data_IF_136019201373
#
_entry.id   IF_136019201373
#
_cell.length_a   1.000
_cell.length_b   1.000
_cell.length_c   1.000
_cell.angle_alpha   90.00
_cell.angle_beta   90.00
_cell.angle_gamma   90.00
#
_symmetry.space_group_name_H-M   'P 1'
#
loop_
_entity.id
_entity.type
_entity.pdbx_description
1 polymer ?
#
# COMPACT_ATOMS: atom_id res chain seq x y z
N UNK A 1 -12.77 -10.45 14.73
CA UNK A 1 -12.10 -9.12 13.69
C UNK A 1 -11.88 -8.15 14.45
N UNK A 2 -10.87 -7.56 13.90
CA UNK A 2 -10.18 -6.49 14.72
C UNK A 2 -11.17 -5.95 15.23
N UNK A 3 -11.39 -5.19 16.10
CA UNK A 3 -11.95 -3.74 15.71
C UNK A 3 -10.91 -3.08 15.15
N UNK A 4 -12.37 -1.74 14.65
CA UNK A 4 -11.72 -0.71 13.82
C UNK A 4 -10.53 0.34 14.01
N UNK A 5 -10.34 0.25 15.14
CA UNK A 5 -9.08 1.38 16.14
C UNK A 5 -7.98 0.38 15.96
N UNK A 6 -8.15 -0.97 16.16
CA UNK A 6 -7.25 -2.10 16.03
C UNK A 6 -6.67 -2.40 14.51
N UNK A 7 -7.38 -2.22 13.79
CA UNK A 7 -6.95 -2.39 12.33
C UNK A 7 -6.16 -0.89 12.28
N UNK A 8 -7.02 0.05 12.75
CA UNK A 8 -5.90 1.10 11.88
C UNK A 8 -4.75 1.01 13.20
N UNK A 9 -4.31 0.81 14.32
CA UNK A 9 -3.56 0.76 14.78
C UNK A 9 -2.02 0.28 14.29
N UNK A 10 -2.65 -1.09 13.52
CA UNK A 10 -1.87 -2.50 13.02
C UNK A 10 -1.57 -1.47 11.14
N UNK A 11 -1.93 -0.76 10.63
CA UNK A 11 -2.09 -0.25 9.58
C UNK A 11 -0.56 0.61 9.29
N UNK A 12 -1.23 1.63 10.96
CA UNK A 12 -0.82 2.49 11.58
C UNK A 12 1.19 2.34 11.87
N UNK A 13 1.38 1.58 12.75
CA UNK A 13 2.64 0.64 12.82
C UNK A 13 3.42 -0.10 11.15
N UNK A 14 3.00 -0.23 10.96
CA UNK A 14 3.10 -1.17 9.29
C UNK A 14 3.70 0.50 8.93
N UNK A 15 3.02 1.37 8.27
CA UNK A 15 3.40 2.27 7.59
C UNK A 15 4.61 3.17 8.45
N UNK A 16 4.57 3.65 9.59
CA UNK A 16 5.37 4.05 10.23
C UNK A 16 6.80 2.98 10.07
N UNK A 17 6.57 1.98 10.38
CA UNK A 17 8.12 1.17 10.37
C UNK A 17 8.56 1.20 8.77
N UNK A 18 7.74 1.28 7.89
CA UNK A 18 8.20 1.32 6.47
C UNK A 18 8.97 2.52 6.16
N UNK A 19 8.49 3.86 6.61
CA UNK A 19 8.83 4.96 6.76
C UNK A 19 9.74 5.28 6.99
N UNK A 20 10.69 4.32 8.58
CA UNK A 20 11.22 4.37 8.84
C UNK A 20 12.70 3.69 8.72
N UNK A 21 12.22 2.62 8.02
CA UNK A 21 12.94 1.59 6.96
C UNK A 21 13.50 2.31 5.77
N UNK A 22 12.16 3.24 5.23
CA UNK A 22 13.18 4.19 3.62
C UNK A 22 13.94 5.56 4.40
N UNK A 23 13.74 6.04 5.21
CA UNK A 23 14.74 6.94 5.49
C UNK A 23 15.90 6.35 6.11
N UNK A 24 16.20 5.03 6.25
CA UNK A 24 17.40 4.47 6.55
C UNK A 24 17.66 3.84 5.16
N UNK A 25 17.76 4.00 3.91
CA UNK A 25 18.00 2.73 2.65
C UNK A 25 17.24 1.83 2.23
N UNK A 26 16.54 1.57 3.15
CA UNK A 26 16.01 -0.29 3.34
C UNK A 26 14.55 -0.02 2.81
N UNK A 27 15.13 -0.25 1.44
CA UNK A 27 13.61 -0.34 -0.14
C UNK A 27 13.17 -1.30 0.90
N UNK A 28 13.49 -2.59 0.96
CA UNK A 28 13.02 -3.65 0.43
C UNK A 28 11.98 -4.31 1.94
N UNK A 29 12.61 -3.47 3.26
CA UNK A 29 11.69 -3.63 4.18
C UNK A 29 10.46 -2.47 4.09
N UNK A 30 11.08 -1.54 3.93
CA UNK A 30 9.62 -0.34 3.18
C UNK A 30 8.96 -0.89 2.19
N UNK A 31 8.76 -1.81 1.43
CA UNK A 31 7.76 -2.20 0.55
C UNK A 31 7.25 -3.58 0.96
N UNK A 32 7.80 -4.26 2.04
CA UNK A 32 7.47 -4.99 3.03
C UNK A 32 6.41 -4.94 3.96
N UNK A 33 6.70 -3.57 4.86
CA UNK A 33 5.38 -2.80 5.17
C UNK A 33 4.67 -2.35 4.58
N UNK A 34 4.81 -1.88 3.35
CA UNK A 34 3.92 -1.57 2.81
C UNK A 34 2.63 -2.36 2.07
N UNK A 35 3.40 -3.90 1.65
CA UNK A 35 2.39 -4.32 1.62
C UNK A 35 1.51 -4.93 2.65
N UNK A 36 2.06 -5.28 3.98
CA UNK A 36 1.34 -5.66 5.18
C UNK A 36 0.43 -4.48 5.63
N UNK A 37 0.29 -3.34 5.53
CA UNK A 37 -0.43 -2.58 5.92
C UNK A 37 -1.44 -2.27 4.71
N UNK A 38 -1.53 -2.82 3.22
CA UNK A 38 -2.28 -3.05 2.75
C UNK A 38 -3.28 -4.46 3.12
N UNK A 39 -2.40 -5.15 3.35
CA UNK A 39 -3.03 -6.82 3.66
C UNK A 39 -4.16 -6.64 4.82
N UNK A 40 -3.61 -5.82 6.25
CA UNK A 40 -4.50 -5.71 7.34
C UNK A 40 -6.14 -5.23 7.15
N UNK A 41 -5.54 -4.57 5.95
CA UNK A 41 -7.06 -3.43 5.31
C UNK A 41 -8.01 -4.49 4.25
N UNK A 42 -7.38 -5.38 3.38
CA UNK A 42 -8.02 -6.00 2.61
C UNK A 42 -8.63 -7.28 3.16
N UNK A 43 -8.17 -8.07 4.32
CA UNK A 43 -8.01 -9.20 4.92
C UNK A 43 -9.27 -8.58 5.98
N UNK A 44 -9.60 -7.52 6.27
CA UNK A 44 -10.87 -6.72 7.13
C UNK A 44 -12.26 -7.05 6.41
N UNK A 45 -12.22 -6.82 5.24
CA UNK A 45 -13.27 -6.76 4.01
C UNK A 45 -14.34 -7.79 3.96
N UNK A 46 -13.86 -9.04 3.98
CA UNK A 46 -15.03 -9.66 3.69
C UNK A 46 -15.37 -10.13 5.28
N UNK A 47 -15.47 -9.57 6.80
CA UNK A 47 -15.93 -9.43 7.79
C UNK A 47 -17.32 -8.33 7.61
N UNK A 48 -17.09 -7.34 6.49
CA UNK A 48 -18.04 -6.76 5.92
C UNK A 48 -18.98 -6.64 5.10
N UNK A 49 -18.92 -7.85 4.76
CA UNK A 49 -19.84 -8.22 3.36
C UNK A 49 -19.19 -8.27 2.29
N UNK A 50 -17.73 -7.72 2.00
CA UNK A 50 -17.14 -7.19 0.68
C UNK A 50 -16.48 -8.16 0.07
N UNK A 51 -16.38 -8.25 -0.89
CA UNK A 51 -15.11 -9.19 -1.86
C UNK A 51 -13.73 -9.61 -1.07
N UNK A 52 -13.70 -10.94 -0.98
CA UNK A 52 -12.47 -10.91 -0.19
C UNK A 52 -11.43 -11.40 -1.60
N UNK A 53 -9.94 -10.98 -1.52
CA UNK A 53 -8.56 -10.69 -2.25
C UNK A 53 -7.86 -12.45 -2.08
N UNK A 54 -8.03 -13.03 -1.30
CA UNK A 54 -6.96 -13.97 -0.53
C UNK A 54 -7.20 -13.66 0.95
N UNK A 55 -6.10 -15.02 1.26
CA UNK A 55 -5.83 -14.80 2.40
C UNK A 55 -4.08 -14.59 2.69
N UNK A 56 -3.46 -14.40 2.00
CA UNK A 56 -1.82 -13.69 2.03
C UNK A 56 -1.72 -12.96 1.31
N UNK A 57 -0.64 -11.91 1.50
CA UNK A 57 -0.09 -10.70 1.52
C UNK A 57 0.37 -10.51 -0.05
N UNK A 58 0.46 -11.78 -0.66
CA UNK A 58 0.96 -11.83 -2.55
C UNK A 58 -0.16 -11.72 -3.36
N UNK A 59 -1.10 -13.32 -2.34
CA UNK A 59 -2.33 -13.06 -3.26
C UNK A 59 -3.13 -11.61 -3.32
N UNK A 60 -3.07 -11.20 -2.28
CA UNK A 60 -4.50 -9.75 -2.07
C UNK A 60 -4.05 -9.09 -3.21
N UNK A 61 -2.40 -8.64 -3.45
CA UNK A 61 -2.09 -7.52 -4.46
C UNK A 61 -2.48 -8.39 -5.56
N UNK A 62 -2.36 -9.79 -6.38
CA UNK A 62 -2.58 -10.03 -7.48
C UNK A 62 -4.38 -10.22 -7.51
N UNK A 63 -4.89 -10.15 -6.49
CA UNK A 63 -6.20 -10.35 -6.80
C UNK A 63 -6.77 -8.93 -7.14
N UNK A 64 -6.35 -7.97 -6.18
CA UNK A 64 -6.52 -6.44 -6.84
C UNK A 64 -5.76 -5.74 -7.91
N UNK A 65 -4.74 -6.46 -8.45
CA UNK A 65 -4.47 -6.02 -9.49
C UNK A 65 -4.76 -6.21 -11.07
N UNK A 66 -5.82 -7.88 -10.57
CA UNK A 66 -6.22 -7.96 -11.76
C UNK A 66 -8.12 -7.76 -12.20
N UNK A 67 -8.14 -7.18 -10.81
CA UNK A 67 -9.62 -6.53 -10.60
C UNK A 67 -9.92 -5.67 -11.13
N UNK A 68 -10.64 -5.57 -12.67
CA UNK A 68 -11.24 -4.42 -12.97
C UNK A 68 -12.27 -3.78 -13.12
N UNK A 69 -12.66 -4.00 -11.42
CA UNK A 69 -14.25 -3.25 -10.85
C UNK A 69 -13.34 -2.03 -10.14
N UNK A 70 -11.96 -2.25 -10.14
CA UNK A 70 -11.18 -1.39 -8.96
C UNK A 70 -10.82 -0.20 -9.60
N UNK A 71 -10.83 1.21 -9.76
CA UNK A 71 -9.78 1.98 -10.40
C UNK A 71 -8.78 1.65 -10.72
N UNK A 72 -8.59 1.96 -12.10
CA UNK A 72 -6.87 1.90 -12.43
C UNK A 72 -5.98 2.12 -11.53
N UNK A 73 -6.03 3.66 -11.38
CA UNK A 73 -4.29 3.84 -10.33
C UNK A 73 -4.79 2.67 -8.86
N UNK A 74 -5.37 1.94 -8.26
CA UNK A 74 -5.85 1.17 -7.37
C UNK A 74 -4.70 -0.21 -7.93
N UNK A 75 -5.25 -0.23 -8.98
CA UNK A 75 -4.96 -1.71 -9.74
C UNK A 75 -3.40 -1.45 -10.13
N UNK A 76 -2.91 -0.55 -10.68
CA UNK A 76 -1.23 -0.68 -10.65
C UNK A 76 -0.81 -0.34 -9.87
N UNK A 77 -0.65 0.60 -8.60
CA UNK A 77 -0.68 0.53 -7.61
C UNK A 77 -0.53 -1.42 -7.02
N UNK A 78 -1.51 -1.79 -7.00
CA UNK A 78 -1.17 -2.98 -6.41
C UNK A 78 0.07 -4.12 -7.53
N UNK A 79 0.17 -4.21 -8.80
CA UNK A 79 0.72 -4.85 -9.09
C UNK A 79 2.51 -4.03 -8.93
N UNK A 80 2.67 -2.48 -9.13
CA UNK A 80 3.77 -2.57 -8.44
C UNK A 80 4.28 -3.14 -7.28
N UNK A 81 3.18 -3.11 -6.06
CA UNK A 81 3.60 -3.74 -4.96
C UNK A 81 4.13 -5.18 -4.72
N UNK A 82 2.92 -5.78 -6.34
CA UNK A 82 3.27 -7.20 -6.04
C UNK A 82 4.57 -7.62 -6.59
N UNK A 83 5.24 -7.06 -7.37
CA UNK A 83 6.52 -6.82 -7.96
C UNK A 83 7.93 -6.84 -6.86
N UNK A 84 8.16 -7.70 -6.94
CA UNK A 84 9.53 -7.64 -5.82
C UNK A 84 10.41 -7.25 -6.65
N UNK A 85 11.92 -7.27 -5.78
CA UNK A 85 13.63 -6.72 -6.39
C UNK A 85 13.34 -8.16 -7.51
N UNK A 86 13.12 -8.98 -7.60
CA UNK A 86 13.44 -10.32 -8.90
C UNK A 86 12.66 -9.26 -9.83
N UNK A 87 11.11 -9.05 -10.09
CA UNK A 87 10.44 -8.66 -11.01
C UNK A 87 11.37 -7.33 -11.77
N UNK A 88 11.96 -6.16 -10.91
CA UNK A 88 12.77 -5.11 -11.57
C UNK A 88 13.85 -5.30 -11.93
N UNK A 89 14.46 -6.59 -12.00
CA UNK A 89 15.69 -7.59 -12.60
C UNK A 89 15.40 -7.97 -14.07
N UNK A 90 14.14 -7.89 -14.19
CA UNK A 90 13.43 -8.44 -15.27
C UNK A 90 12.38 -7.44 -16.12
N UNK A 91 12.60 -6.34 -15.91
CA UNK A 91 11.57 -5.41 -16.30
C UNK A 91 10.10 -5.47 -15.68
N UNK A 92 9.80 -6.49 -15.00
CA UNK A 92 8.39 -6.46 -14.51
C UNK A 92 8.61 -5.33 -13.33
N UNK A 93 6.82 -4.70 -13.02
CA UNK A 93 6.46 -3.86 -12.47
C UNK A 93 7.00 -3.90 -11.12
N UNK A 94 7.65 -2.71 -10.57
CA UNK A 94 7.94 -2.27 -9.17
C UNK A 94 7.77 -1.14 -8.88
N UNK A 95 7.69 -1.00 -7.60
CA UNK A 95 6.77 0.25 -6.73
C UNK A 95 8.52 1.07 -6.37
N UNK A 96 8.56 2.12 -7.04
CA UNK A 96 9.63 3.07 -6.80
C UNK A 96 9.42 3.66 -5.38
N UNK A 97 8.28 3.82 -4.92
CA UNK A 97 7.60 4.55 -3.95
C UNK A 97 6.73 3.54 -3.19
N UNK A 98 6.93 2.82 -2.17
CA UNK A 98 5.87 1.68 -1.74
C UNK A 98 4.80 2.29 -0.92
N UNK A 99 5.65 3.08 0.15
CA UNK A 99 4.47 3.75 1.11
C UNK A 99 3.14 4.61 0.13
N UNK A 100 3.59 5.27 -1.07
CA UNK A 100 2.66 5.90 -1.56
C UNK A 100 1.36 5.01 -2.52
N UNK A 101 2.02 4.38 -2.99
CA UNK A 101 0.99 2.59 -3.51
C UNK A 101 0.52 2.12 -2.52
N UNK A 102 1.13 2.06 -1.34
CA UNK A 102 -0.10 1.57 -0.23
C UNK A 102 -1.04 2.49 0.13
N UNK A 103 -0.80 3.81 0.27
CA UNK A 103 -1.42 5.36 0.75
C UNK A 103 -2.81 5.08 -0.62
N UNK A 104 -2.60 4.84 -1.85
CA UNK A 104 -3.47 4.67 -2.82
C UNK A 104 -4.48 3.75 -2.89
N UNK A 105 -4.03 2.71 -2.27
CA UNK A 105 -4.96 1.51 -2.01
C UNK A 105 -6.06 1.48 -0.81
N UNK A 106 -5.49 1.75 0.12
CA UNK A 106 -5.52 2.42 1.78
C UNK A 106 -6.59 3.12 1.51
N UNK A 107 -6.80 4.07 0.84
CA UNK A 107 -8.24 5.23 0.54
C UNK A 107 -8.71 4.91 -0.14
N UNK A 108 -8.66 4.02 -0.78
CA UNK A 108 -9.89 3.43 -1.86
C UNK A 108 -10.77 2.50 -0.98
N UNK A 109 -9.60 1.47 0.24
CA UNK A 109 -10.88 0.90 0.49
C UNK A 109 -11.55 1.69 1.70
N UNK A 110 -10.69 2.31 2.37
CA UNK A 110 -11.60 2.84 3.31
C UNK A 110 -12.34 3.83 3.40
N UNK A 111 -12.51 4.29 1.79
CA UNK A 111 -13.95 4.91 1.83
C UNK A 111 -15.22 4.08 1.88
N UNK A 112 -14.62 2.72 1.50
CA UNK A 112 -16.01 1.71 1.36
C UNK A 112 -16.44 1.05 2.89
N UNK A 113 -15.24 1.35 3.73
CA UNK A 113 -15.24 0.91 5.06
C UNK A 113 -15.68 2.13 5.95
N UNK A 114 -16.17 3.27 5.50
CA UNK A 114 -16.45 4.28 6.44
C UNK A 114 -15.25 4.84 7.28
N UNK A 115 -14.27 4.72 6.93
CA UNK A 115 -12.96 4.46 7.96
C UNK A 115 -12.21 6.16 6.81
N UNK A 116 -12.68 6.57 5.95
CA UNK A 116 -12.09 7.65 4.89
C UNK A 116 -11.35 8.55 5.89
N UNK A 117 -11.79 9.19 6.75
CA UNK A 117 -11.00 10.67 7.41
C UNK A 117 -9.78 9.87 8.75
N UNK A 118 -10.24 8.68 9.17
CA UNK A 118 -9.01 8.33 9.84
C UNK A 118 -8.10 7.79 9.24
N UNK A 119 -7.90 7.09 8.10
CA UNK A 119 -7.25 6.36 7.41
C UNK A 119 -6.24 7.85 6.77
N UNK A 120 -7.16 8.75 6.08
CA UNK A 120 -6.71 10.14 5.63
C UNK A 120 -5.85 10.97 6.74
N UNK A 121 -6.07 11.13 7.60
CA UNK A 121 -5.59 11.95 9.02
C UNK A 121 -3.76 10.88 9.25
N UNK A 122 -4.07 9.96 9.79
CA UNK A 122 -2.94 8.67 9.57
C UNK A 122 -2.31 8.74 8.39
N UNK A 123 -2.43 9.26 7.14
CA UNK A 123 -1.67 9.46 5.80
C UNK A 123 -1.08 11.14 6.07
N UNK A 124 -1.89 11.66 6.37
CA UNK A 124 -1.12 12.82 6.60
C UNK A 124 -0.13 13.39 7.45
N UNK A 125 -0.26 12.58 8.86
CA UNK A 125 0.55 12.46 9.51
C UNK A 125 2.14 11.79 9.45
N UNK A 126 2.25 10.99 8.21
CA UNK A 126 2.86 10.54 8.09
C UNK A 126 3.80 10.93 6.71
N UNK A 127 3.43 12.42 6.55
CA UNK A 127 3.28 12.62 4.85
C UNK A 127 3.76 11.61 3.68
N UNK A 128 2.09 10.87 3.81
CA UNK A 128 2.32 10.07 3.10
C UNK A 128 0.47 9.91 1.84
N UNK A 129 0.49 11.74 1.75
CA UNK A 129 -0.67 11.98 0.87
C UNK A 129 -0.26 12.32 -0.75
N UNK A 130 0.77 13.08 -0.65
CA UNK A 130 1.65 13.19 -2.07
C UNK A 130 2.08 12.64 -2.32
N UNK A 131 1.99 12.42 -4.16
CA UNK A 131 3.16 11.43 -5.15
C UNK A 131 4.47 11.91 -4.20
N UNK A 132 5.85 11.60 -3.95
CA UNK A 132 7.09 12.29 -3.68
C UNK A 132 7.09 12.86 -5.13
N UNK A 133 7.77 14.04 -4.95
CA UNK A 133 8.23 15.36 -6.15
C UNK A 133 9.07 14.30 -6.61
N UNK A 134 9.59 14.36 -8.21
CA UNK A 134 10.41 13.49 -9.12
C UNK A 134 12.13 15.01 -8.86
N UNK A 135 11.94 14.81 -7.79
CA UNK A 135 12.95 16.20 -7.41
C UNK A 135 14.66 14.77 -7.84
N UNK A 136 14.68 14.49 -9.22
CA UNK A 136 16.18 14.19 -9.24
C UNK A 136 16.38 14.43 -11.08
N UNK A 137 16.09 15.64 -10.94
CA UNK A 137 16.76 16.13 -13.09
C UNK A 137 18.19 16.22 -12.15
N UNK A 138 19.06 16.14 -13.45
CA UNK A 138 20.34 16.45 -13.62
C UNK A 138 21.16 15.95 -12.71
N UNK A 139 22.63 14.69 -13.24
CA UNK A 139 23.42 14.78 -13.24
C UNK A 139 24.19 14.32 -14.22
N UNK A 140 23.72 15.11 -15.46
CA UNK A 140 24.55 14.84 -17.03
C UNK A 140 25.69 15.91 -16.39
N UNK A 141 26.81 15.59 -16.65
CA UNK A 141 28.06 16.46 -16.78
C UNK A 141 28.92 15.07 -17.51
#
# INVERSE_FOLDING_TARGET
MPEPAELLAQIREELRTGLQAWKEGNAGKARVCARRAVAWLVQALPALGLRSYGTHVGENLRQLAADEQLPEPVRRAAARLHGGARAQLHGGLYSLYPLHDAGLILRHFARQLGMADAVMSMLQELNLCDAPSDSSSSAAS
#
